data_IF_571227492522
#
_entry.id   IF_571227492522
#
_cell.length_a   1.000
_cell.length_b   1.000
_cell.length_c   1.000
_cell.angle_alpha   90.00
_cell.angle_beta   90.00
_cell.angle_gamma   90.00
#
_symmetry.space_group_name_H-M   'P 1'
#
loop_
_entity.id
_entity.type
_entity.pdbx_description
1 polymer ?
#
# COMPACT_ATOMS: atom_id res chain seq x y z
N UNK A 1 -19.77 -18.79 -15.61
CA UNK A 1 -19.12 -18.08 -15.37
C UNK A 1 -18.44 -17.19 -14.06
N UNK A 2 -20.16 -16.78 -13.92
CA UNK A 2 -20.98 -15.93 -13.28
C UNK A 2 -20.94 -16.77 -12.06
N UNK A 3 -21.24 -17.70 -11.80
CA UNK A 3 -20.98 -18.69 -10.52
C UNK A 3 -20.12 -18.54 -9.70
N UNK A 4 -19.07 -18.86 -10.77
CA UNK A 4 -17.51 -19.50 -10.18
C UNK A 4 -17.10 -17.74 -9.74
N UNK A 5 -17.24 -16.70 -11.32
CA UNK A 5 -16.40 -15.46 -10.41
C UNK A 5 -16.97 -14.77 -9.45
N UNK A 6 -18.54 -14.86 -9.47
CA UNK A 6 -19.44 -13.65 -8.70
C UNK A 6 -19.90 -14.50 -7.21
N UNK A 7 -19.81 -15.70 -7.03
CA UNK A 7 -20.42 -16.61 -6.09
C UNK A 7 -19.51 -16.90 -5.39
N UNK A 8 -18.76 -17.87 -6.15
CA UNK A 8 -17.71 -19.19 -5.17
C UNK A 8 -16.28 -18.42 -5.05
N UNK A 9 -15.77 -17.76 -5.75
CA UNK A 9 -14.35 -17.47 -5.72
C UNK A 9 -13.93 -16.40 -4.74
N UNK A 10 -15.13 -14.92 -4.31
CA UNK A 10 -14.68 -14.43 -3.53
C UNK A 10 -14.72 -14.93 -2.04
N UNK A 11 -14.99 -15.36 -1.62
CA UNK A 11 -15.25 -16.68 -0.57
C UNK A 11 -13.73 -17.29 -0.35
N UNK A 12 -13.59 -17.67 -1.57
CA UNK A 12 -12.32 -18.69 -1.31
C UNK A 12 -10.40 -17.19 -1.42
N UNK A 13 -10.98 -16.09 -1.97
CA UNK A 13 -10.21 -15.02 -2.62
C UNK A 13 -9.96 -14.21 -0.97
N UNK A 14 -10.93 -14.13 -0.17
CA UNK A 14 -10.74 -13.72 0.98
C UNK A 14 -10.06 -14.41 2.16
N UNK A 15 -10.27 -15.57 2.25
CA UNK A 15 -9.65 -16.81 2.50
C UNK A 15 -8.47 -16.93 2.69
N UNK A 16 -7.72 -16.67 1.12
CA UNK A 16 -6.68 -17.24 1.42
C UNK A 16 -5.50 -16.04 0.98
N UNK A 17 -6.10 -14.37 1.10
CA UNK A 17 -6.01 -13.59 1.26
C UNK A 17 -5.85 -13.26 3.05
N UNK A 18 -6.05 -13.59 3.57
CA UNK A 18 -6.73 -13.83 5.17
C UNK A 18 -5.89 -14.50 5.97
N UNK A 19 -5.57 -15.29 5.32
CA UNK A 19 -4.69 -16.68 6.32
C UNK A 19 -3.06 -16.34 5.51
N UNK A 20 -3.19 -15.59 4.27
CA UNK A 20 -2.23 -16.11 3.67
C UNK A 20 -1.43 -14.38 4.40
N UNK A 21 -1.81 -13.50 4.62
CA UNK A 21 -1.23 -12.42 5.25
C UNK A 21 -1.04 -12.51 6.85
N UNK A 22 -1.77 -13.33 7.90
CA UNK A 22 -1.72 -13.83 8.79
C UNK A 22 -0.56 -14.82 8.97
N UNK A 23 -0.69 -15.51 8.16
CA UNK A 23 0.64 -17.34 8.20
C UNK A 23 2.27 -15.94 7.87
N UNK A 24 2.60 -14.50 6.92
CA UNK A 24 3.58 -13.90 6.59
C UNK A 24 4.14 -13.08 7.65
N UNK A 25 3.12 -12.50 8.34
CA UNK A 25 3.29 -11.49 9.65
C UNK A 25 3.20 -12.27 10.73
N UNK A 26 2.93 -13.51 10.92
CA UNK A 26 2.94 -14.99 11.83
C UNK A 26 5.02 -15.39 11.67
N UNK A 27 5.18 -15.53 10.42
CA UNK A 27 7.05 -15.96 10.31
C UNK A 27 7.79 -14.64 10.11
N UNK A 28 7.55 -13.53 10.06
CA UNK A 28 7.92 -12.11 10.59
C UNK A 28 8.06 -11.88 11.90
N UNK A 29 7.03 -12.08 12.82
CA UNK A 29 7.56 -12.40 13.95
C UNK A 29 7.78 -13.02 15.17
N UNK A 30 7.69 -14.07 14.82
CA UNK A 30 8.50 -14.88 14.57
C UNK A 30 9.71 -15.08 14.67
N UNK A 31 10.39 -14.78 14.00
CA UNK A 31 11.81 -14.01 13.60
C UNK A 31 13.12 -13.79 14.03
N UNK A 32 13.89 -14.55 15.10
CA UNK A 32 14.58 -13.85 16.29
C UNK A 32 15.74 -12.95 15.53
N UNK A 33 15.87 -11.82 15.97
CA UNK A 33 16.95 -10.66 16.12
C UNK A 33 17.92 -10.77 16.59
N UNK A 34 18.87 -11.39 16.41
CA UNK A 34 20.00 -11.94 17.46
C UNK A 34 20.77 -10.35 17.71
N UNK A 35 21.10 -9.49 16.65
CA UNK A 35 21.91 -7.97 17.00
C UNK A 35 21.16 -6.97 16.32
N UNK A 36 21.74 -5.82 16.59
CA UNK A 36 20.90 -4.41 16.97
C UNK A 36 21.50 -3.72 15.87
N UNK A 37 20.44 -3.48 14.95
CA UNK A 37 20.92 -3.03 13.39
C UNK A 37 19.95 -2.01 13.00
N UNK A 38 20.67 -0.81 13.87
CA UNK A 38 20.20 0.50 13.60
C UNK A 38 21.48 1.34 13.20
N UNK A 39 20.81 2.19 12.22
CA UNK A 39 21.52 2.68 11.59
C UNK A 39 21.52 3.71 11.93
N UNK A 40 22.68 4.60 11.72
CA UNK A 40 23.00 6.13 11.81
C UNK A 40 22.05 7.05 11.38
N UNK A 41 21.55 8.31 11.65
CA UNK A 41 21.50 8.79 12.78
C UNK A 41 20.72 8.09 14.19
N UNK A 42 21.76 7.66 14.98
CA UNK A 42 21.19 6.48 16.22
C UNK A 42 19.99 7.51 17.00
N UNK A 43 19.00 7.17 17.02
CA UNK A 43 17.44 7.69 17.77
C UNK A 43 18.07 7.68 19.24
N UNK A 44 17.32 8.59 19.79
CA UNK A 44 17.54 8.44 20.73
C UNK A 44 16.01 8.51 21.59
N UNK A 45 15.07 8.42 21.17
CA UNK A 45 13.71 8.40 21.35
C UNK A 45 12.74 7.79 21.01
N UNK A 46 11.63 7.54 21.42
CA UNK A 46 10.29 6.84 20.62
C UNK A 46 9.45 7.94 19.92
N UNK A 47 9.43 9.13 20.33
CA UNK A 47 9.06 10.41 19.22
C UNK A 47 9.86 10.63 17.73
N UNK A 48 11.29 10.09 18.06
CA UNK A 48 12.03 10.65 16.79
C UNK A 48 11.95 9.05 16.05
N UNK A 49 12.03 8.11 16.60
CA UNK A 49 11.46 7.18 15.65
C UNK A 49 10.14 7.28 15.24
N UNK A 50 8.87 7.59 15.38
CA UNK A 50 7.93 7.57 15.05
C UNK A 50 8.09 8.54 14.00
N UNK A 51 8.75 9.86 14.10
CA UNK A 51 8.99 10.75 13.22
C UNK A 51 9.29 10.32 12.26
N UNK A 52 10.52 9.69 11.82
CA UNK A 52 11.30 9.20 11.18
C UNK A 52 10.42 7.59 10.52
N UNK A 53 10.12 7.21 10.90
CA UNK A 53 9.26 5.79 10.50
C UNK A 53 7.88 6.63 9.30
N UNK A 54 7.34 7.29 9.99
CA UNK A 54 5.96 8.39 9.43
C UNK A 54 6.57 9.45 8.42
N UNK A 55 7.71 10.12 8.25
CA UNK A 55 8.15 10.69 7.16
C UNK A 55 8.23 10.04 6.02
N UNK A 56 9.23 8.37 6.49
CA UNK A 56 9.78 8.08 5.61
C UNK A 56 8.68 7.07 4.74
N UNK A 57 7.22 6.48 5.67
CA UNK A 57 5.75 6.09 4.65
C UNK A 57 5.07 6.89 4.29
N UNK A 58 4.85 8.07 4.62
CA UNK A 58 4.04 9.41 4.18
C UNK A 58 4.88 9.94 3.10
N UNK A 59 6.28 10.50 3.01
CA UNK A 59 6.52 11.42 2.17
C UNK A 59 8.00 11.10 1.77
N UNK A 60 8.19 9.62 1.84
CA UNK A 60 9.32 9.11 1.06
C UNK A 60 10.31 9.69 1.46
N UNK A 61 10.19 10.34 2.61
CA UNK A 61 11.92 11.47 2.66
C UNK A 61 13.16 10.98 2.38
N UNK A 62 13.60 9.71 2.17
CA UNK A 62 14.76 9.18 1.31
C UNK A 62 14.88 9.32 -0.12
N UNK A 63 13.69 9.37 -0.10
CA UNK A 63 13.81 8.91 -2.15
C UNK A 63 13.70 10.73 -2.42
N UNK A 64 12.79 11.44 -1.75
CA UNK A 64 13.09 12.72 -2.52
C UNK A 64 14.12 13.73 -2.04
N UNK A 65 15.39 13.04 -1.33
CA UNK A 65 16.89 13.57 -1.17
C UNK A 65 17.54 12.65 -2.47
N UNK A 66 17.15 11.84 -2.98
CA UNK A 66 18.54 10.95 -3.63
C UNK A 66 17.75 10.82 -5.22
N UNK A 67 16.71 10.61 -5.55
CA UNK A 67 16.01 10.92 -6.58
C UNK A 67 14.67 11.41 -6.65
N UNK A 68 14.22 12.61 -7.15
CA UNK A 68 13.48 13.65 -7.44
C UNK A 68 12.49 13.34 -8.21
N UNK A 69 13.05 12.94 -8.94
CA UNK A 69 11.46 11.76 -9.87
C UNK A 69 11.40 11.05 -9.75
N UNK A 70 11.74 9.68 -9.67
CA UNK A 70 11.50 8.56 -9.12
C UNK A 70 10.16 9.35 -7.58
N UNK A 71 10.84 9.90 -6.73
CA UNK A 71 9.97 10.69 -5.34
C UNK A 71 8.49 10.90 -6.11
N UNK A 72 8.74 12.00 -7.24
CA UNK A 72 7.44 12.47 -7.41
C UNK A 72 6.02 11.44 -8.27
N UNK A 73 6.73 10.38 -8.98
CA UNK A 73 5.83 9.69 -9.71
C UNK A 73 5.48 8.41 -8.40
N UNK A 74 6.50 8.54 -7.48
CA UNK A 74 6.28 7.17 -6.49
C UNK A 74 4.96 7.85 -5.22
N UNK A 75 4.83 9.33 -5.15
CA UNK A 75 4.08 9.61 -4.56
C UNK A 75 2.99 9.95 -4.89
N UNK A 76 2.69 10.27 -6.31
CA UNK A 76 1.41 10.59 -7.18
C UNK A 76 0.49 9.31 -6.99
N UNK A 77 1.43 7.73 -7.38
CA UNK A 77 0.76 6.67 -7.63
C UNK A 77 0.57 6.08 -6.51
N UNK A 78 1.15 5.98 -5.17
CA UNK A 78 0.12 5.91 -3.89
C UNK A 78 -0.76 6.75 -3.33
N UNK A 79 -0.49 7.82 -3.38
CA UNK A 79 -1.96 8.67 -2.79
C UNK A 79 -2.95 8.18 -3.97
N UNK A 80 -2.62 8.26 -5.10
CA UNK A 80 -3.92 8.06 -5.97
C UNK A 80 -4.29 6.60 -6.05
N UNK A 81 -3.46 5.32 -5.54
CA UNK A 81 -4.04 3.91 -5.09
C UNK A 81 -4.79 4.28 -3.97
N UNK A 82 -3.94 4.64 -2.65
CA UNK A 82 -4.76 5.08 -1.46
C UNK A 82 -6.13 5.75 -1.20
N UNK A 83 -6.17 6.96 -2.29
CA UNK A 83 -7.65 7.63 -2.62
C UNK A 83 -8.28 6.55 -3.23
N UNK A 84 -8.34 5.64 -4.35
CA UNK A 84 -8.91 4.79 -5.16
C UNK A 84 -9.15 3.95 -4.20
N UNK A 85 -8.49 3.09 -3.31
CA UNK A 85 -8.79 2.26 -2.48
C UNK A 85 -9.55 2.61 -1.68
N UNK A 86 -9.36 3.73 -0.33
CA UNK A 86 -10.83 4.01 0.30
C UNK A 86 -11.66 4.56 -0.63
N UNK A 87 -11.80 5.29 -1.44
CA UNK A 87 -12.90 5.82 -2.09
C UNK A 87 -13.97 4.11 -2.65
N UNK A 88 -13.17 2.98 -3.01
CA UNK A 88 -14.03 1.49 -3.37
C UNK A 88 -14.76 1.01 -1.65
N UNK A 89 -13.70 1.59 -0.82
CA UNK A 89 -14.69 1.42 0.99
C UNK A 89 -15.63 2.21 1.26
N UNK A 90 -14.79 3.42 1.28
CA UNK A 90 -16.09 4.58 1.89
C UNK A 90 -16.77 5.00 0.63
N UNK A 91 -16.72 4.81 -0.18
CA UNK A 91 -17.70 5.31 -1.56
C UNK A 91 -18.67 4.21 -1.96
N UNK A 92 -18.16 2.74 -1.67
CA UNK A 92 -19.56 2.41 -1.79
C UNK A 92 -20.13 1.96 -0.70
N UNK A 93 -19.69 1.90 0.46
CA UNK A 93 -20.31 1.69 2.00
C UNK A 93 -21.30 2.85 1.85
N UNK A 94 -21.35 3.75 1.38
CA UNK A 94 -21.56 5.51 2.02
C UNK A 94 -22.54 5.57 0.79
N UNK A 95 -22.48 5.19 -0.18
CA UNK A 95 -23.16 5.22 -1.65
C UNK A 95 -22.83 6.35 -2.75
N UNK A 96 -21.45 6.79 -2.20
CA UNK A 96 -20.99 8.08 -2.50
C UNK A 96 -21.21 9.51 -1.74
N UNK A 97 -22.15 9.29 -0.71
CA UNK A 97 -22.34 10.18 0.30
C UNK A 97 -21.63 10.79 1.56
N UNK A 98 -20.95 10.59 1.45
CA UNK A 98 -19.62 10.51 2.31
C UNK A 98 -19.35 12.06 2.82
N UNK A 99 -19.54 12.69 1.97
CA UNK A 99 -19.05 14.09 2.37
C UNK A 99 -20.53 14.86 2.90
N UNK A 100 -21.37 14.12 2.79
CA UNK A 100 -22.59 14.88 3.00
C UNK A 100 -22.62 14.60 4.60
N UNK A 101 -22.00 13.46 4.81
CA UNK A 101 -22.12 13.13 6.52
C UNK A 101 -21.36 13.53 7.28
N UNK A 102 -20.28 14.48 6.73
CA UNK A 102 -19.24 15.03 7.80
C UNK A 102 -19.96 16.60 8.15
N UNK A 103 -20.27 16.62 9.77
CA UNK A 103 -21.03 17.87 10.48
C UNK A 103 -20.37 19.20 10.15
N UNK A 104 -21.32 20.10 10.20
CA UNK A 104 -20.39 21.52 9.44
C UNK A 104 -20.21 21.70 8.41
N UNK A 105 -20.22 21.33 7.18
CA UNK A 105 -20.17 21.42 5.68
C UNK A 105 -21.31 21.71 5.03
N UNK A 106 -22.56 21.35 5.37
CA UNK A 106 -23.69 21.49 4.86
C UNK A 106 -23.87 20.83 3.25
N UNK A 107 -23.02 19.78 2.66
CA UNK A 107 -23.22 19.19 1.79
C UNK A 107 -24.68 18.70 1.46
N UNK A 108 -25.20 18.90 0.54
CA UNK A 108 -26.19 17.87 0.08
C UNK A 108 -25.58 16.26 -0.48
N UNK A 109 -26.66 15.33 -0.40
CA UNK A 109 -26.24 14.32 -0.96
C UNK A 109 -26.10 14.51 -2.28
N UNK A 110 -26.36 14.93 -3.09
CA UNK A 110 -26.33 14.82 -4.44
C UNK A 110 -25.11 15.80 -4.85
N UNK A 111 -24.66 17.03 -4.05
CA UNK A 111 -23.02 17.12 -4.47
C UNK A 111 -22.20 16.31 -4.05
N UNK A 112 -22.20 15.84 -2.62
CA UNK A 112 -21.50 14.46 -2.19
C UNK A 112 -21.36 13.31 -3.21
N UNK A 113 -22.23 13.01 -3.56
CA UNK A 113 -21.82 12.03 -5.17
C UNK A 113 -21.18 12.88 -6.15
N UNK A 114 -21.64 13.83 -6.37
CA UNK A 114 -20.70 14.72 -7.63
C UNK A 114 -19.04 14.62 -7.12
N UNK A 115 -19.18 14.76 -5.82
CA UNK A 115 -18.17 15.13 -5.64
C UNK A 115 -17.03 13.95 -5.34
N UNK A 116 -17.44 12.80 -4.92
CA UNK A 116 -16.88 11.57 -5.06
C UNK A 116 -17.06 11.02 -6.27
N UNK A 117 -17.89 11.02 -7.24
CA UNK A 117 -17.61 10.92 -8.89
C UNK A 117 -16.04 11.32 -9.28
N UNK A 118 -16.21 12.75 -8.85
CA UNK A 118 -14.97 13.86 -9.36
C UNK A 118 -13.80 12.96 -8.95
N UNK A 119 -13.59 12.53 -7.61
CA UNK A 119 -12.50 12.64 -7.19
C UNK A 119 -12.12 10.90 -7.07
N UNK A 120 -12.67 10.26 -7.71
CA UNK A 120 -12.43 8.87 -7.96
C UNK A 120 -11.99 8.96 -9.56
N UNK A 121 -12.59 9.55 -10.36
CA UNK A 121 -11.98 9.76 -11.47
C UNK A 121 -10.79 10.39 -11.74
N UNK A 122 -10.81 11.52 -11.23
CA UNK A 122 -9.32 12.47 -10.80
C UNK A 122 -8.14 11.05 -10.16
N UNK A 123 -8.29 10.14 -9.43
CA UNK A 123 -7.46 9.82 -8.64
C UNK A 123 -7.10 8.44 -9.83
N UNK A 124 -8.30 7.78 -10.17
CA UNK A 124 -8.05 6.98 -11.35
C UNK A 124 -7.22 7.13 -12.28
N UNK A 125 -7.36 8.60 -12.98
CA UNK A 125 -6.69 8.96 -14.04
C UNK A 125 -4.97 9.01 -13.55
N UNK A 126 -4.93 9.60 -12.13
CA UNK A 126 -3.27 9.90 -11.57
C UNK A 126 -2.68 8.57 -11.42
N UNK A 127 -3.61 7.61 -10.97
CA UNK A 127 -2.93 6.27 -10.44
C UNK A 127 -1.93 5.69 -11.81
N UNK A 128 -3.24 6.19 -13.26
CA UNK A 128 -3.37 5.05 -14.32
C UNK A 128 -1.87 5.65 -15.07
N UNK A 129 -1.46 7.04 -14.50
CA UNK A 129 -0.46 7.94 -15.07
C UNK A 129 0.52 7.56 -14.18
N UNK A 130 0.53 7.69 -12.93
CA UNK A 130 1.61 7.22 -11.93
C UNK A 130 2.01 6.02 -12.49
N UNK A 131 1.69 4.88 -12.70
CA UNK A 131 2.04 3.70 -12.88
C UNK A 131 2.57 3.48 -14.51
N UNK A 132 2.21 4.49 -15.47
CA UNK A 132 2.45 4.22 -16.79
C UNK A 132 3.70 4.96 -16.27
N UNK A 133 4.21 6.03 -16.23
CA UNK A 133 5.14 6.81 -15.83
C UNK A 133 6.22 5.82 -14.88
N UNK A 134 5.92 4.93 -14.09
CA UNK A 134 7.24 4.17 -13.69
C UNK A 134 7.61 2.73 -14.01
N UNK A 135 6.59 2.64 -14.98
CA UNK A 135 7.01 1.59 -15.98
C UNK A 135 7.57 1.99 -17.32
N UNK A 136 7.30 3.12 -17.46
CA UNK A 136 8.40 4.32 -18.66
C UNK A 136 9.64 4.22 -17.82
N UNK A 137 9.27 4.31 -16.70
CA UNK A 137 11.22 4.93 -16.00
C UNK A 137 12.04 3.53 -15.99
N UNK A 138 11.51 2.48 -15.65
CA UNK A 138 12.09 1.34 -15.56
C UNK A 138 12.57 0.85 -17.30
N UNK A 139 11.96 1.05 -18.21
CA UNK A 139 12.40 0.52 -19.10
C UNK A 139 13.22 1.67 -19.95
N UNK A 140 13.41 3.14 -19.97
CA UNK A 140 14.36 4.01 -20.09
C UNK A 140 15.36 4.13 -19.42
N UNK A 141 15.05 3.84 -18.39
CA UNK A 141 16.80 4.81 -17.07
C UNK A 141 17.86 3.24 -16.93
N UNK A 142 18.38 3.15 -17.78
CA UNK A 142 19.48 2.28 -17.82
C UNK A 142 20.14 1.77 -16.17
N UNK A 143 20.36 2.42 -15.42
CA UNK A 143 20.85 2.21 -14.15
C UNK A 143 19.12 1.45 -13.61
N UNK A 144 18.35 1.62 -13.58
CA UNK A 144 16.85 0.84 -13.07
C UNK A 144 16.86 -0.55 -14.00
N UNK A 145 17.17 -0.44 -15.15
CA UNK A 145 16.73 -1.79 -16.11
C UNK A 145 17.92 -2.69 -15.54
N UNK A 146 18.80 -2.45 -14.99
CA UNK A 146 19.94 -3.46 -14.62
C UNK A 146 19.52 -4.44 -13.54
N UNK A 147 18.71 -3.28 -12.69
CA UNK A 147 18.36 -3.74 -11.16
C UNK A 147 16.71 -4.31 -11.44
N UNK A 148 16.22 -4.48 -12.64
CA UNK A 148 14.69 -4.71 -12.38
C UNK A 148 14.62 -6.57 -12.50
N UNK A 149 13.67 -6.63 -11.74
CA UNK A 149 13.19 -8.27 -12.36
C UNK A 149 11.80 -8.05 -13.01
N UNK A 150 12.19 -9.56 -13.89
CA UNK A 150 10.65 -9.61 -14.57
C UNK A 150 9.43 -9.17 -13.75
N UNK A 151 9.31 -9.55 -12.51
CA UNK A 151 8.15 -9.60 -11.61
C UNK A 151 7.70 -7.85 -11.90
N UNK A 152 8.89 -7.18 -11.31
CA UNK A 152 8.68 -5.79 -11.02
C UNK A 152 7.65 -5.12 -12.31
N UNK A 153 8.12 -5.34 -13.90
CA UNK A 153 7.31 -5.01 -14.82
C UNK A 153 6.17 -5.81 -14.85
N UNK A 154 5.76 -6.64 -14.56
CA UNK A 154 4.78 -7.38 -14.53
C UNK A 154 3.60 -6.99 -13.55
N UNK A 155 4.00 -6.54 -12.48
CA UNK A 155 3.00 -6.05 -11.61
C UNK A 155 2.43 -4.48 -11.76
N UNK A 156 3.14 -3.71 -12.35
CA UNK A 156 3.23 -2.73 -12.92
C UNK A 156 2.00 -2.22 -14.11
N UNK A 157 2.31 -3.53 -15.24
CA UNK A 157 1.65 -3.89 -16.20
C UNK A 157 0.50 -4.15 -15.55
N UNK A 158 0.08 -5.56 -14.59
CA UNK A 158 -1.02 -6.17 -14.39
C UNK A 158 -1.90 -5.03 -13.43
N UNK A 159 -1.11 -3.88 -12.56
CA UNK A 159 -2.47 -2.87 -11.97
C UNK A 159 -2.62 -1.88 -12.86
N UNK A 160 -1.80 -1.44 -14.60
CA UNK A 160 -2.55 -0.34 -15.24
C UNK A 160 -3.52 -1.31 -16.07
N UNK A 161 -3.28 -3.00 -16.05
CA UNK A 161 -4.57 -3.34 -16.84
C UNK A 161 -6.22 -3.18 -15.98
N UNK A 162 -5.80 -3.57 -14.57
CA UNK A 162 -6.50 -3.47 -13.78
C UNK A 162 -7.42 -2.07 -13.48
N UNK A 163 -6.48 -0.90 -13.23
CA UNK A 163 -6.64 0.50 -13.17
C UNK A 163 -7.64 0.91 -14.69
N UNK A 164 -7.25 0.63 -15.79
CA UNK A 164 -7.42 0.68 -16.73
C UNK A 164 -8.90 -0.23 -17.30
N UNK A 165 -9.03 -0.78 -16.63
CA UNK A 165 -10.66 -1.38 -16.52
C UNK A 165 -11.52 -0.82 -15.37
N UNK A 166 -10.89 -0.59 -14.42
CA UNK A 166 -11.86 0.65 -13.71
C UNK A 166 -12.07 1.77 -14.12
N UNK A 167 -11.00 2.26 -14.65
CA UNK A 167 -10.95 4.05 -15.87
C UNK A 167 -12.11 3.38 -16.54
N UNK A 168 -12.62 2.61 -17.64
CA UNK A 168 -13.27 2.20 -18.46
C UNK A 168 -14.61 2.12 -17.82
N UNK A 169 -14.98 1.67 -16.95
CA UNK A 169 -16.10 1.53 -16.35
C UNK A 169 -16.64 2.73 -15.60
N UNK A 170 -15.60 3.77 -15.07
CA UNK A 170 -16.24 4.65 -14.69
C UNK A 170 -16.50 5.86 -15.77
N UNK A 171 -15.70 6.02 -17.01
CA UNK A 171 -15.86 7.24 -17.94
C UNK A 171 -16.63 6.52 -19.40
N UNK A 172 -17.06 5.74 -19.12
CA UNK A 172 -17.53 5.08 -20.36
C UNK A 172 -19.34 4.96 -19.87
N UNK A 173 -19.69 5.55 -20.57
CA UNK A 173 -21.36 5.56 -19.77
C UNK A 173 -22.25 4.29 -20.49
N UNK A 174 -21.72 3.49 -21.19
CA UNK A 174 -22.28 2.30 -21.84
C UNK A 174 -21.96 0.73 -20.43
N UNK A 175 -20.68 1.64 -20.22
CA UNK A 175 -20.16 0.16 -18.69
C UNK A 175 -20.13 0.88 -17.30
N UNK A 176 -20.95 2.01 -17.17
CA UNK A 176 -20.78 2.85 -15.84
C UNK A 176 -21.68 1.53 -14.52
N UNK A 177 -21.09 1.58 -13.54
CA UNK A 177 -21.89 0.80 -13.17
C UNK A 177 -22.09 1.61 -11.59
N UNK A 178 -22.76 1.65 -11.09
CA UNK A 178 -23.80 2.76 -10.18
C UNK A 178 -23.17 1.83 -8.96
N UNK A 179 -23.46 2.86 -7.69
CA UNK A 179 -22.85 2.43 -6.19
C UNK A 179 -23.52 1.42 -5.69
N UNK A 180 -24.75 1.93 -5.80
CA UNK A 180 -26.06 0.65 -5.12
C UNK A 180 -25.90 -0.61 -5.76
N UNK A 181 -25.83 -0.70 -6.92
CA UNK A 181 -25.53 -2.16 -7.78
C UNK A 181 -24.36 -2.50 -7.02
N UNK A 182 -23.24 -2.02 -6.51
CA UNK A 182 -21.86 -2.84 -5.94
C UNK A 182 -21.94 -3.04 -4.46
N UNK A 183 -22.78 -2.29 -3.84
CA UNK A 183 -23.25 -2.28 -2.44
C UNK A 183 -23.88 -3.50 -2.19
N UNK A 184 -25.29 -3.69 -2.68
CA UNK A 184 -26.38 -5.03 -2.77
C UNK A 184 -25.87 -6.17 -3.14
N UNK A 185 -24.48 -5.83 -3.51
CA UNK A 185 -23.90 -6.96 -4.42
C UNK A 185 -22.79 -7.86 -2.88
N UNK A 186 -22.40 -6.55 -2.37
CA UNK A 186 -20.92 -7.04 -1.66
C UNK A 186 -22.02 -7.47 -0.35
N UNK A 187 -23.40 -6.52 0.58
CA UNK A 187 -23.97 -6.88 1.15
C UNK A 187 -24.53 -8.96 1.37
N UNK A 188 -25.12 -8.93 0.06
CA UNK A 188 -25.32 -10.26 -0.75
C UNK A 188 -24.42 -11.18 -0.38
N UNK A 189 -23.34 -11.16 -0.67
CA UNK A 189 -21.92 -11.92 -0.37
C UNK A 189 -21.99 -11.91 1.34
N UNK A 190 -22.09 -10.87 2.07
CA UNK A 190 -21.42 -10.94 3.58
C UNK A 190 -22.42 -12.20 4.00
N UNK A 191 -24.27 -11.66 3.44
CA UNK A 191 -24.83 -12.46 3.63
C UNK A 191 -25.48 -13.42 3.99
N UNK A 192 -24.16 -14.27 2.54
CA UNK A 192 -24.48 -15.07 2.49
C UNK A 192 -25.52 -15.79 1.29
N UNK A 193 -26.20 -14.72 0.67
CA UNK A 193 -27.46 -14.72 -0.62
C UNK A 193 -26.48 -14.96 -1.37
N UNK A 194 -27.21 -16.05 -2.68
CA UNK A 194 -27.12 -16.23 -3.98
C UNK A 194 -27.45 -14.47 -4.98
N UNK A 195 -26.21 -14.35 -5.46
CA UNK A 195 -25.98 -13.19 -6.39
C UNK A 195 -26.03 -13.48 -7.50
N UNK A 196 -26.36 -14.48 -7.90
CA UNK A 196 -25.87 -15.15 -9.44
C UNK A 196 -27.23 -14.78 -10.50
N UNK A 197 -28.00 -14.13 -9.92
CA UNK A 197 -29.11 -13.23 -11.15
C UNK A 197 -29.27 -11.65 -10.74
N UNK A 198 -27.89 -11.47 -9.80
CA UNK A 198 -28.11 -9.71 -9.88
C UNK A 198 -27.54 -9.41 -11.05
N UNK A 199 -28.07 -7.98 -11.50
CA UNK A 199 -27.77 -7.63 -12.85
C UNK A 199 -25.97 -7.26 -13.18
N UNK A 200 -25.31 -6.59 -11.83
CA UNK A 200 -24.16 -6.06 -11.76
C UNK A 200 -23.15 -7.23 -12.47
N UNK A 201 -23.71 -8.71 -12.67
CA UNK A 201 -22.70 -10.17 -13.45
C UNK A 201 -23.19 -10.37 -14.62
N UNK A 202 -23.98 -9.06 -14.97
CA UNK A 202 -24.05 -9.25 -16.56
C UNK A 202 -23.05 -8.62 -17.12
N UNK A 203 -22.59 -7.52 -16.01
CA UNK A 203 -21.31 -6.63 -16.60
C UNK A 203 -20.11 -7.17 -17.00
N UNK A 204 -19.60 -7.69 -18.14
CA UNK A 204 -18.21 -8.16 -18.56
C UNK A 204 -17.38 -6.99 -18.21
N UNK A 205 -17.51 -6.17 -18.33
CA UNK A 205 -15.88 -5.17 -17.22
C UNK A 205 -16.10 -5.29 -15.51
N UNK A 206 -17.21 -5.47 -15.37
CA UNK A 206 -17.34 -5.86 -13.75
C UNK A 206 -16.59 -6.89 -13.75
N UNK A 207 -16.62 -7.74 -14.12
CA UNK A 207 -16.40 -9.75 -14.02
C UNK A 207 -14.74 -9.41 -14.26
N UNK A 208 -14.80 -9.03 -15.48
CA UNK A 208 -13.14 -8.86 -15.78
C UNK A 208 -12.00 -8.09 -14.48
N UNK A 209 -12.91 -6.89 -14.23
CA UNK A 209 -12.01 -6.29 -12.53
C UNK A 209 -12.30 -6.79 -11.77
N UNK A 210 -13.46 -7.53 -11.73
CA UNK A 210 -13.49 -7.98 -10.14
C UNK A 210 -12.32 -9.48 -10.24
N UNK A 211 -12.40 -10.22 -11.15
CA UNK A 211 -11.35 -11.44 -11.48
C UNK A 211 -10.26 -10.82 -11.35
N UNK A 212 -9.78 -9.87 -11.69
CA UNK A 212 -8.32 -9.38 -11.79
C UNK A 212 -8.14 -8.96 -10.08
N UNK A 213 -8.88 -8.05 -9.73
CA UNK A 213 -8.90 -7.45 -8.26
C UNK A 213 -9.09 -9.46 -7.25
N UNK A 214 -9.75 -10.42 -7.37
CA UNK A 214 -9.55 -11.23 -6.53
C UNK A 214 -8.13 -12.00 -6.94
N UNK A 215 -7.60 -12.27 -8.06
CA UNK A 215 -6.48 -12.73 -8.23
C UNK A 215 -5.69 -11.89 -7.51
N UNK A 216 -5.37 -10.59 -7.48
CA UNK A 216 -4.59 -9.86 -6.92
C UNK A 216 -4.42 -9.92 -5.46
N UNK A 217 -5.75 -10.14 -4.29
CA UNK A 217 -5.79 -10.44 -3.57
C UNK A 217 -5.23 -11.57 -3.37
N UNK A 218 -5.40 -12.86 -3.88
CA UNK A 218 -5.38 -14.50 -3.41
C UNK A 218 -3.56 -14.06 -3.58
N UNK A 219 -2.74 -13.21 -4.66
CA UNK A 219 -1.10 -13.60 -4.56
C UNK A 219 -0.55 -12.08 -3.88
N UNK A 220 -1.63 -11.61 -3.39
CA UNK A 220 -1.11 -10.71 -2.49
C UNK A 220 -0.15 -10.65 -1.62
N UNK A 221 -0.29 -11.66 -0.58
CA UNK A 221 0.21 -12.29 0.45
C UNK A 221 1.94 -12.78 0.33
N UNK A 222 1.68 -13.52 -0.76
CA UNK A 222 3.02 -13.95 -1.51
C UNK A 222 4.04 -13.30 -2.59
N UNK A 223 3.07 -11.50 -2.37
CA UNK A 223 4.09 -11.31 -3.95
C UNK A 223 5.14 -9.68 -2.60
N UNK A 224 5.92 -9.04 -3.77
CA UNK A 224 6.31 -7.73 -3.18
C UNK A 224 5.12 -6.78 -3.04
N UNK A 225 3.91 -6.93 -2.94
CA UNK A 225 2.85 -5.80 -2.30
C UNK A 225 2.69 -5.98 -0.99
N UNK A 226 3.52 -7.00 -0.24
CA UNK A 226 3.41 -7.30 1.10
C UNK A 226 4.24 -6.28 1.27
N UNK A 227 5.06 -5.21 0.69
CA UNK A 227 5.56 -3.77 1.55
C UNK A 227 4.99 -2.98 2.03
N UNK A 228 3.50 -3.08 2.09
CA UNK A 228 2.79 -2.24 3.03
C UNK A 228 3.40 -2.44 4.51
N UNK A 229 2.66 -4.01 4.62
CA UNK A 229 2.93 -4.10 6.12
C UNK A 229 4.58 -4.67 6.43
N UNK A 230 5.39 -5.17 5.72
CA UNK A 230 7.14 -5.20 5.47
C UNK A 230 7.76 -4.02 6.08
N UNK A 231 7.01 -3.03 5.18
CA UNK A 231 8.02 -1.22 5.48
C UNK A 231 7.83 -1.07 7.29
N UNK A 232 7.02 -1.10 7.64
CA UNK A 232 6.83 -0.79 8.98
C UNK A 232 7.40 -1.46 10.46
N UNK A 233 7.73 -3.02 9.86
CA UNK A 233 8.29 -4.04 10.75
C UNK A 233 9.74 -3.71 10.45
N UNK A 234 9.83 -3.61 9.28
CA UNK A 234 11.38 -3.31 8.74
C UNK A 234 12.06 -2.14 9.28
N UNK A 235 11.38 -1.00 9.06
CA UNK A 235 11.29 0.22 9.81
C UNK A 235 11.72 0.18 11.06
N UNK A 236 10.85 -0.13 11.90
CA UNK A 236 11.02 -0.10 13.29
C UNK A 236 11.87 -0.76 13.67
N UNK A 237 12.47 -2.05 13.21
CA UNK A 237 13.93 -3.04 13.55
C UNK A 237 14.69 -1.83 13.14
N UNK A 238 15.29 -1.14 12.02
CA UNK A 238 16.39 -0.29 11.41
C UNK A 238 16.44 1.45 12.38
N UNK A 239 15.15 1.43 12.94
CA UNK A 239 14.99 2.67 13.85
C UNK A 239 14.69 2.57 15.07
N UNK A 240 14.70 1.54 15.59
CA UNK A 240 14.83 1.78 16.96
C UNK A 240 15.61 2.40 17.64
N UNK A 241 15.59 2.64 19.30
CA UNK A 241 16.27 3.24 20.01
C UNK A 241 17.27 2.52 20.29
N UNK A 242 18.61 3.32 19.93
CA UNK A 242 19.87 2.31 19.95
C UNK A 242 20.10 2.16 21.17
N UNK A 243 20.50 0.28 22.17
CA UNK A 243 20.55 0.44 22.96
C UNK A 243 22.35 -0.47 22.80
N UNK A 244 23.26 -0.25 23.37
CA UNK A 244 23.87 -0.60 23.46
C UNK A 244 23.96 -2.24 24.06
N UNK A 245 24.59 -2.87 23.57
CA UNK A 245 24.43 -4.33 23.85
C UNK A 245 25.34 -4.86 25.30
N UNK A 246 24.42 -5.61 25.99
CA UNK A 246 24.59 -5.93 27.49
C UNK A 246 26.30 -6.08 27.46
N UNK A 247 26.95 -5.88 28.68
CA UNK A 247 28.45 -5.96 28.87
C UNK A 247 28.35 -7.64 28.87
N UNK A 248 29.26 -7.87 27.94
CA UNK A 248 29.86 -9.75 27.95
C UNK A 248 29.13 -10.23 26.79
N UNK A 249 28.71 -10.38 25.74
CA UNK A 249 28.61 -10.62 24.08
C UNK A 249 29.85 -11.04 23.95
N UNK A 250 30.13 -11.88 23.32
CA UNK A 250 31.46 -12.49 22.66
C UNK A 250 32.16 -11.37 21.95
N UNK A 251 33.25 -11.14 22.14
CA UNK A 251 34.25 -10.19 21.47
C UNK A 251 33.76 -8.61 21.59
N UNK A 252 33.11 -8.24 22.24
CA UNK A 252 33.21 -6.51 22.62
C UNK A 252 32.80 -6.36 24.41
N UNK A 253 33.88 -5.97 24.93
CA UNK A 253 33.91 -4.89 25.71
C UNK A 253 33.95 -3.48 25.72
N UNK A 254 32.49 -3.06 25.65
CA UNK A 254 31.97 -1.74 25.05
C UNK A 254 32.40 -0.99 26.27
N UNK A 255 32.91 -0.97 27.62
CA UNK A 255 33.57 -0.32 28.25
C UNK A 255 34.95 -0.08 28.34
N UNK A 256 35.17 -0.83 27.86
CA UNK A 256 36.72 -1.05 27.73
C UNK A 256 36.97 -0.19 26.18
N UNK A 257 36.30 -0.66 25.19
CA UNK A 257 36.70 0.24 23.85
C UNK A 257 36.29 1.87 23.77
N UNK A 258 34.90 2.11 24.87
CA UNK A 258 34.83 3.32 25.08
C UNK A 258 36.18 3.94 26.23
N UNK A 259 36.45 3.52 26.72
CA UNK A 259 38.12 3.85 27.56
C UNK A 259 39.20 3.82 26.68
N UNK A 260 39.35 3.18 25.46
CA UNK A 260 39.94 3.12 24.75
C UNK A 260 40.68 3.96 23.61
N UNK A 261 39.05 5.11 24.05
CA UNK A 261 38.98 6.11 22.65
C UNK A 261 38.60 4.86 21.17
N UNK A 262 38.52 3.78 21.15
CA UNK A 262 37.63 2.95 19.94
C UNK A 262 37.11 3.39 19.07
N UNK A 263 36.41 4.79 18.61
CA UNK A 263 35.27 4.98 17.68
C UNK A 263 33.96 4.91 18.25
N UNK A 264 33.94 4.08 19.22
CA UNK A 264 32.21 4.63 19.82
C UNK A 264 32.29 5.93 20.38
N UNK A 265 31.18 6.60 19.86
CA UNK A 265 30.73 7.98 20.10
C UNK A 265 30.36 7.93 21.87
N UNK A 266 30.89 9.19 22.35
CA UNK A 266 30.12 8.74 24.03
C UNK A 266 28.36 9.72 23.47
N UNK A 267 27.73 9.39 24.05
CA UNK A 267 26.22 10.31 23.83
C UNK A 267 26.24 11.26 23.86
N UNK A 268 27.15 12.36 23.64
CA UNK A 268 27.21 13.88 23.52
C UNK A 268 28.09 14.48 21.86
N UNK A 269 28.40 13.32 21.56
CA UNK A 269 29.66 13.48 20.40
C UNK A 269 28.58 13.65 19.11
N UNK A 270 27.03 13.33 19.16
CA UNK A 270 26.22 13.07 18.01
C UNK A 270 25.87 14.41 17.71
N UNK A 271 26.10 15.80 18.33
CA UNK A 271 25.58 17.05 18.51
C UNK A 271 26.71 17.84 17.02
N UNK A 272 27.97 17.32 17.02
CA UNK A 272 28.49 18.59 16.21
C UNK A 272 29.16 17.17 15.27
N UNK A 273 28.95 17.63 13.91
CA UNK A 273 29.53 17.07 12.62
C UNK A 273 28.98 16.58 11.08
N UNK A 274 29.18 16.94 10.56
CA UNK A 274 28.47 16.82 8.89
C UNK A 274 26.90 16.36 8.27
#
# INVERSE_FOLDING_TARGET
>A
MKLLIGQILPYITVTLFTLGILYRLGRWAGARIVHNITLSPWLQTNGQVAVRIGSEAFLFRNLFRFDKALWAGALLMHFALLNVLGGHIVGFGFLGEQFALIPGLGITPELSRELSDLLGSIMGIALFVGLLYLLIRRFTLEKVKLVTKPSDNLWLIYLLVLVGIGNIMRFIPAFHIEYEMVFDYIAALIMFQPVVHMEILNSGFFLAHYLLVQVLLIVFPFSKLMHLFGMFAERYIVNRVYHDPAPGLPNVDVAAARKAGLGVPAGDAAEEGV
#
